data_IF_199855544890
#
_entry.id   IF_199855544890
#
_cell.length_a   1.000
_cell.length_b   1.000
_cell.length_c   1.000
_cell.angle_alpha   90.00
_cell.angle_beta   90.00
_cell.angle_gamma   90.00
#
_symmetry.space_group_name_H-M   'P 1'
#
loop_
_entity.id
_entity.type
_entity.pdbx_description
1 polymer ?
#
# COMPACT_ATOMS: atom_id res chain seq x y z
N UNK A 1 -15.41 -1.62 58.33
CA UNK A 1 -15.71 -1.75 57.22
C UNK A 1 -14.56 -1.21 56.37
N UNK A 2 -13.57 -1.99 55.54
CA UNK A 2 -12.79 -1.54 54.98
C UNK A 2 -11.97 -2.38 54.29
N UNK A 3 -12.41 -2.88 53.01
CA UNK A 3 -11.84 -4.09 51.90
C UNK A 3 -11.03 -3.73 51.46
N UNK A 4 -9.88 -4.37 52.09
CA UNK A 4 -8.63 -4.26 50.92
C UNK A 4 -8.24 -5.64 50.57
N UNK A 5 -8.44 -5.98 49.31
CA UNK A 5 -8.16 -7.66 48.70
C UNK A 5 -6.90 -7.17 48.35
N UNK A 6 -6.18 -8.42 48.70
CA UNK A 6 -4.79 -9.03 48.16
C UNK A 6 -4.51 -9.29 46.62
N UNK A 7 -3.85 -8.52 45.78
CA UNK A 7 -3.90 -9.38 44.79
C UNK A 7 -2.59 -9.55 44.44
N UNK A 8 -2.63 -11.24 44.63
CA UNK A 8 -1.92 -11.90 44.28
C UNK A 8 -1.37 -12.45 42.64
N UNK A 9 0.28 -12.00 42.53
CA UNK A 9 0.78 -12.39 41.36
C UNK A 9 0.59 -13.93 40.62
N UNK A 10 -0.50 -13.52 39.50
CA UNK A 10 -0.09 -14.43 39.05
C UNK A 10 0.64 -14.74 37.13
N UNK A 11 2.13 -15.11 37.56
CA UNK A 11 2.74 -15.31 36.47
C UNK A 11 1.88 -16.40 35.65
N UNK A 12 1.57 -16.55 34.46
CA UNK A 12 1.23 -17.65 33.63
C UNK A 12 2.17 -17.34 32.83
N UNK A 13 3.23 -18.38 32.74
CA UNK A 13 4.37 -18.29 31.93
C UNK A 13 3.56 -19.37 30.77
N UNK A 14 3.08 -18.81 29.79
CA UNK A 14 2.94 -19.44 28.82
C UNK A 14 4.22 -20.42 27.80
N UNK A 15 4.72 -21.69 28.18
CA UNK A 15 5.66 -22.51 27.70
C UNK A 15 5.60 -22.43 25.82
N UNK A 16 6.77 -21.65 25.37
CA UNK A 16 6.37 -22.22 24.19
C UNK A 16 6.98 -23.59 24.07
N UNK A 17 5.98 -24.50 23.53
CA UNK A 17 5.61 -25.90 22.66
C UNK A 17 6.49 -25.29 21.04
N UNK A 18 8.13 -25.90 21.46
CA UNK A 18 8.80 -25.62 20.04
C UNK A 18 7.92 -26.61 19.33
N UNK A 19 7.25 -26.22 18.31
CA UNK A 19 6.42 -26.66 16.93
C UNK A 19 7.95 -27.63 16.61
N UNK A 20 8.66 -28.53 16.53
CA UNK A 20 9.61 -29.41 15.98
C UNK A 20 8.62 -29.08 14.44
N UNK A 21 9.09 -28.39 13.81
CA UNK A 21 8.63 -28.60 12.42
C UNK A 21 9.26 -29.78 11.83
N UNK A 22 8.44 -31.04 11.21
CA UNK A 22 9.32 -32.14 10.12
C UNK A 22 9.20 -31.27 9.27
N UNK A 23 9.98 -30.91 9.06
CA UNK A 23 10.52 -30.78 7.17
C UNK A 23 10.40 -32.20 6.29
N UNK A 24 9.39 -32.00 5.94
CA UNK A 24 9.26 -32.59 4.68
C UNK A 24 9.81 -32.00 3.43
N UNK A 25 11.10 -32.66 3.42
CA UNK A 25 12.46 -32.27 2.33
C UNK A 25 12.16 -32.90 1.50
N UNK A 26 11.19 -32.51 0.39
CA UNK A 26 10.69 -32.83 -0.86
C UNK A 26 10.74 -31.42 -1.43
N UNK A 27 11.84 -30.60 -2.12
CA UNK A 27 11.53 -29.55 -2.97
C UNK A 27 10.95 -29.07 -4.12
N UNK A 28 9.76 -29.08 -3.84
CA UNK A 28 8.91 -28.17 -4.98
C UNK A 28 8.06 -27.58 -3.96
N UNK A 29 8.47 -25.82 -4.06
CA UNK A 29 7.81 -25.17 -3.16
C UNK A 29 6.36 -24.43 -3.91
N UNK A 30 5.62 -23.64 -3.51
CA UNK A 30 3.96 -23.47 -3.85
C UNK A 30 4.13 -22.88 -5.46
N UNK A 31 4.30 -23.73 -7.09
CA UNK A 31 4.13 -23.25 -7.94
C UNK A 31 2.84 -22.75 -8.41
N UNK A 32 2.76 -21.47 -9.18
CA UNK A 32 1.51 -20.84 -10.24
C UNK A 32 2.06 -20.35 -10.93
N UNK A 33 0.82 -20.05 -11.84
CA UNK A 33 1.21 -19.42 -13.36
C UNK A 33 1.87 -18.10 -13.01
N UNK A 34 2.98 -17.65 -13.76
CA UNK A 34 3.59 -16.58 -14.00
C UNK A 34 4.88 -16.95 -12.67
N UNK A 35 5.04 -17.79 -12.34
CA UNK A 35 5.82 -18.08 -11.47
C UNK A 35 7.61 -17.85 -12.28
N UNK A 36 7.44 -17.85 -13.42
CA UNK A 36 8.99 -17.44 -13.91
C UNK A 36 9.05 -16.14 -13.61
N UNK A 37 8.26 -15.14 -13.95
CA UNK A 37 8.17 -13.70 -13.42
C UNK A 37 8.88 -13.30 -12.16
N UNK A 38 9.39 -14.21 -11.36
CA UNK A 38 9.39 -14.30 -9.86
C UNK A 38 11.28 -15.06 -9.95
N UNK A 39 11.84 -14.15 -9.25
CA UNK A 39 13.47 -13.95 -8.92
C UNK A 39 12.96 -15.17 -7.65
N UNK A 40 13.27 -15.96 -7.09
CA UNK A 40 13.73 -17.06 -5.90
C UNK A 40 13.97 -16.09 -4.83
N UNK A 41 15.17 -15.62 -4.86
CA UNK A 41 14.69 -14.18 -3.50
C UNK A 41 13.32 -13.97 -3.02
N UNK A 42 12.97 -13.50 -4.54
CA UNK A 42 11.51 -12.73 -3.60
C UNK A 42 10.29 -13.81 -3.69
N UNK A 43 10.18 -15.39 -3.91
CA UNK A 43 9.60 -16.18 -3.44
C UNK A 43 9.68 -16.38 -2.20
N UNK A 44 10.70 -16.30 -1.81
CA UNK A 44 11.35 -17.34 -0.57
C UNK A 44 10.69 -15.65 0.58
N UNK A 45 10.98 -14.30 0.18
CA UNK A 45 10.26 -13.47 1.10
C UNK A 45 8.68 -13.68 0.99
N UNK A 46 8.15 -14.02 0.28
CA UNK A 46 6.38 -14.22 0.22
C UNK A 46 6.48 -15.39 0.92
N UNK A 47 7.05 -16.47 1.30
CA UNK A 47 6.76 -18.12 1.94
C UNK A 47 7.47 -17.64 3.61
N UNK A 48 8.31 -16.96 3.38
CA UNK A 48 8.42 -17.07 5.16
C UNK A 48 8.21 -15.05 5.14
N UNK A 49 7.22 -14.25 5.47
CA UNK A 49 7.54 -13.19 5.81
C UNK A 49 8.05 -12.89 7.16
N UNK A 50 7.96 -13.49 8.33
CA UNK A 50 8.45 -13.27 9.73
C UNK A 50 9.52 -13.81 9.90
N UNK A 51 10.20 -14.44 8.69
CA UNK A 51 12.00 -15.06 9.36
C UNK A 51 12.65 -13.47 9.14
N UNK A 52 11.68 -12.48 8.96
CA UNK A 52 12.47 -10.86 8.62
C UNK A 52 12.88 -10.30 9.67
N UNK A 53 13.94 -9.72 9.60
CA UNK A 53 14.57 -9.12 11.26
C UNK A 53 13.96 -7.73 11.51
N UNK A 54 12.54 -7.56 10.74
CA UNK A 54 11.46 -6.20 11.10
C UNK A 54 10.96 -6.65 12.21
N UNK A 55 10.54 -7.38 12.37
CA UNK A 55 9.69 -7.89 13.71
C UNK A 55 10.66 -8.35 15.03
N UNK A 56 12.30 -8.01 14.95
CA UNK A 56 12.80 -8.65 15.95
C UNK A 56 13.62 -6.95 16.02
N UNK A 57 13.00 -5.93 15.63
CA UNK A 57 13.35 -4.39 15.56
C UNK A 57 12.81 -3.50 16.99
N UNK A 58 14.11 -3.92 17.89
CA UNK A 58 12.75 -2.92 18.98
C UNK A 58 12.74 -1.77 18.78
N UNK A 59 13.03 -0.68 18.05
CA UNK A 59 12.38 0.52 17.60
C UNK A 59 11.71 0.58 17.30
N UNK A 60 10.32 0.13 16.68
CA UNK A 60 9.00 -0.02 16.05
C UNK A 60 8.10 1.33 17.05
N UNK A 61 8.30 2.02 16.50
CA UNK A 61 7.62 3.30 16.77
C UNK A 61 5.93 3.29 16.80
N UNK A 62 5.09 3.45 17.67
CA UNK A 62 3.73 3.34 17.45
C UNK A 62 3.60 5.51 17.67
N UNK A 63 3.23 5.48 16.75
CA UNK A 63 2.54 7.34 16.29
C UNK A 63 1.07 7.41 16.87
N UNK A 64 0.86 7.88 17.78
CA UNK A 64 -0.54 8.54 17.59
C UNK A 64 -0.84 10.05 16.93
N UNK A 65 -1.68 10.12 16.07
CA UNK A 65 -2.08 11.50 15.52
C UNK A 65 -3.19 12.06 16.22
N UNK A 66 -2.76 13.37 16.86
CA UNK A 66 -3.54 14.50 17.93
C UNK A 66 -5.08 15.16 17.30
N UNK A 67 -4.40 15.35 15.62
CA UNK A 67 -5.67 16.04 14.50
C UNK A 67 -7.20 15.19 14.95
N UNK A 68 -7.87 15.86 15.61
CA UNK A 68 -9.41 15.34 15.79
C UNK A 68 -9.17 14.67 17.11
N UNK A 69 -8.19 13.91 17.64
CA UNK A 69 -8.21 12.99 18.65
C UNK A 69 -8.09 11.33 17.88
N UNK A 70 -8.65 11.49 17.31
CA UNK A 70 -8.81 10.28 16.23
C UNK A 70 -7.19 9.29 16.22
N UNK A 71 -6.96 8.16 17.15
CA UNK A 71 -5.87 7.50 17.30
C UNK A 71 -5.56 7.23 15.56
N UNK A 72 -4.29 7.41 14.83
CA UNK A 72 -3.75 6.52 13.79
C UNK A 72 -2.61 5.74 14.39
N UNK A 73 -3.15 4.55 14.37
CA UNK A 73 -1.51 3.71 14.40
C UNK A 73 -0.48 3.46 13.73
N UNK A 74 0.38 3.89 13.66
CA UNK A 74 1.09 4.05 12.49
C UNK A 74 2.59 2.70 12.76
N UNK A 75 3.14 2.40 11.94
CA UNK A 75 4.35 1.01 12.28
C UNK A 75 5.53 1.73 10.68
N UNK A 76 6.23 2.46 10.95
CA UNK A 76 7.24 2.69 10.12
C UNK A 76 8.57 1.67 9.96
N UNK A 77 8.00 0.85 9.04
CA UNK A 77 9.02 0.39 8.40
C UNK A 77 10.72 0.02 7.79
N UNK A 78 10.37 1.62 7.02
CA UNK A 78 11.55 2.26 6.34
C UNK A 78 11.25 3.94 6.49
N UNK A 79 12.37 4.60 6.75
CA UNK A 79 12.59 5.89 6.69
C UNK A 79 12.94 6.55 5.33
N UNK A 80 13.37 5.62 4.57
CA UNK A 80 14.09 6.37 3.13
C UNK A 80 14.54 5.15 2.18
N UNK A 81 13.35 4.90 1.16
CA UNK A 81 12.12 5.48 1.40
C UNK A 81 11.57 5.33 2.24
N UNK A 82 10.35 5.97 2.70
CA UNK A 82 9.51 5.78 3.38
C UNK A 82 8.25 4.69 3.15
N UNK A 83 8.21 3.67 4.44
CA UNK A 83 7.61 2.87 4.50
C UNK A 83 6.77 2.63 5.25
N UNK A 84 5.62 3.03 5.16
CA UNK A 84 4.67 2.59 6.36
C UNK A 84 3.30 2.06 6.33
N UNK A 85 3.19 1.78 7.39
CA UNK A 85 1.34 0.82 7.59
C UNK A 85 0.99 1.10 9.04
N UNK A 86 -0.51 1.82 8.05
CA UNK A 86 -1.39 2.70 9.40
C UNK A 86 -2.28 1.45 9.69
N UNK A 87 -1.98 0.74 10.74
CA UNK A 87 -3.04 -0.17 11.51
C UNK A 87 -4.05 -0.10 11.49
N UNK A 88 -5.28 -0.69 11.53
CA UNK A 88 -6.48 -0.32 11.79
C UNK A 88 -7.51 1.13 11.13
N UNK A 89 -6.49 1.16 10.06
CA UNK A 89 -6.71 2.85 9.43
C UNK A 89 -8.32 2.74 9.27
N UNK A 90 -8.62 1.94 8.68
CA UNK A 90 -10.40 1.65 8.67
C UNK A 90 -11.26 0.73 9.37
N UNK A 91 -12.44 1.47 10.00
CA UNK A 91 -13.24 0.43 10.77
C UNK A 91 -14.08 -0.28 9.77
N UNK A 92 -14.36 -1.74 9.93
CA UNK A 92 -14.61 -2.83 9.03
C UNK A 92 -16.58 -2.61 8.81
N UNK A 93 -16.81 -1.82 9.53
CA UNK A 93 -18.42 -0.94 8.78
C UNK A 93 -17.94 -0.27 7.98
N UNK A 94 -16.51 0.81 7.89
CA UNK A 94 -16.43 1.42 6.58
C UNK A 94 -15.77 0.47 5.45
N UNK A 95 -15.08 -1.10 5.57
CA UNK A 95 -14.76 -1.70 4.88
C UNK A 95 -16.11 -2.00 4.15
N UNK A 96 -17.43 -2.83 4.85
CA UNK A 96 -18.41 -3.94 4.27
C UNK A 96 -19.11 -2.58 3.32
N UNK A 97 -19.12 -1.48 4.12
CA UNK A 97 -20.01 -0.78 2.76
C UNK A 97 -19.33 -0.40 1.29
N UNK A 98 -17.69 -0.58 1.85
CA UNK A 98 -17.30 -0.26 -0.23
C UNK A 98 -16.83 -1.74 -0.54
N UNK A 99 -16.66 -2.92 0.38
CA UNK A 99 -17.04 -4.06 -0.07
C UNK A 99 -18.97 -4.38 -0.76
N UNK A 100 -19.41 -3.66 -0.38
CA UNK A 100 -20.62 -3.84 -1.00
C UNK A 100 -21.00 -2.88 -2.32
N UNK A 101 -20.06 -2.28 -2.24
CA UNK A 101 -20.11 -1.12 -3.98
C UNK A 101 -19.52 -2.31 -4.81
N UNK A 102 -18.59 -2.57 -4.15
CA UNK A 102 -17.30 -3.39 -5.58
C UNK A 102 -18.48 -4.67 -5.61
N UNK A 103 -19.33 -5.38 -4.63
CA UNK A 103 -20.03 -6.78 -5.16
C UNK A 103 -21.13 -5.53 -6.10
N UNK A 104 -21.62 -4.65 -5.90
CA UNK A 104 -22.67 -4.20 -7.22
C UNK A 104 -21.73 -3.84 -8.55
N UNK A 105 -20.74 -3.39 -8.26
CA UNK A 105 -19.64 -2.63 -9.52
C UNK A 105 -19.77 -3.90 -10.79
N UNK A 106 -19.08 -5.05 -9.92
CA UNK A 106 -18.83 -6.74 -10.65
C UNK A 106 -17.49 -6.27 -10.95
N UNK A 107 -16.16 -7.00 -10.64
CA UNK A 107 -15.35 -7.35 -11.13
C UNK A 107 -14.59 -7.91 -12.45
N UNK A 108 -13.85 -7.31 -13.17
CA UNK A 108 -13.85 -8.01 -14.57
C UNK A 108 -11.88 -8.05 -14.20
N UNK A 109 -11.84 -9.26 -15.23
CA UNK A 109 -9.91 -9.40 -15.23
C UNK A 109 -9.64 -8.71 -15.65
N UNK A 110 -8.39 -7.93 -14.64
CA UNK A 110 -7.27 -7.19 -15.43
C UNK A 110 -6.16 -7.22 -16.25
N UNK A 111 -5.56 -6.90 -17.32
CA UNK A 111 -4.94 -6.87 -18.16
C UNK A 111 -3.79 -6.05 -17.92
N UNK A 112 -2.32 -6.72 -17.91
CA UNK A 112 -0.94 -5.73 -18.08
C UNK A 112 -0.93 -5.84 -19.49
N UNK A 113 -0.68 -4.63 -19.89
CA UNK A 113 0.17 -3.91 -21.16
C UNK A 113 1.51 -3.83 -21.27
N UNK A 114 2.08 -4.32 -21.58
CA UNK A 114 3.63 -3.84 -21.83
C UNK A 114 3.28 -2.82 -23.16
N UNK A 115 4.68 -2.11 -22.88
CA UNK A 115 4.70 -0.95 -24.02
C UNK A 115 5.67 -1.44 -24.97
N UNK A 116 5.91 -2.60 -24.86
CA UNK A 116 6.14 -3.58 -26.22
C UNK A 116 6.45 -4.49 -27.20
N UNK A 117 4.79 -5.00 -26.58
CA UNK A 117 3.80 -5.50 -27.20
C UNK A 117 2.85 -5.05 -27.46
N UNK A 118 2.51 -4.87 -28.17
CA UNK A 118 0.85 -4.19 -28.47
C UNK A 118 -0.47 -5.30 -28.90
N UNK A 119 -0.04 -6.51 -28.37
CA UNK A 119 -0.86 -7.80 -28.72
C UNK A 119 -1.25 -7.63 -27.34
N UNK A 120 -2.49 -7.23 -27.04
CA UNK A 120 -3.78 -7.55 -25.90
C UNK A 120 -3.63 -8.86 -24.65
N UNK A 121 -2.57 -9.84 -24.95
CA UNK A 121 -2.25 -10.68 -24.23
C UNK A 121 -2.30 -10.56 -22.92
N UNK A 122 -3.02 -11.80 -21.98
CA UNK A 122 -2.78 -11.38 -20.90
C UNK A 122 -1.40 -11.51 -20.23
N UNK A 123 -0.54 -10.70 -19.66
CA UNK A 123 0.48 -10.77 -19.17
C UNK A 123 0.50 -11.55 -17.59
N UNK A 124 1.46 -12.75 -18.00
CA UNK A 124 1.19 -13.64 -17.02
C UNK A 124 1.81 -13.04 -15.59
N UNK A 125 2.75 -11.99 -15.76
CA UNK A 125 3.70 -11.30 -14.22
C UNK A 125 2.22 -10.81 -13.36
N UNK A 126 0.90 -10.85 -13.99
CA UNK A 126 -0.06 -10.12 -12.53
C UNK A 126 -1.47 -11.25 -12.94
N UNK A 127 -1.98 -11.60 -11.99
CA UNK A 127 -3.06 -12.03 -12.48
C UNK A 127 -4.20 -11.63 -11.39
N UNK A 128 -5.14 -10.99 -11.43
CA UNK A 128 -6.16 -10.30 -10.84
C UNK A 128 -7.63 -9.75 -11.63
N UNK A 129 -8.50 -9.41 -10.79
CA UNK A 129 -9.77 -9.44 -10.99
C UNK A 129 -9.43 -7.65 -10.05
N UNK A 130 -10.31 -6.90 -11.30
CA UNK A 130 -10.62 -5.26 -10.93
C UNK A 130 -11.50 -4.59 -11.42
N UNK A 131 -11.55 -3.43 -10.61
CA UNK A 131 -12.54 -2.17 -11.25
C UNK A 131 -12.16 -1.52 -10.64
N UNK A 132 -12.60 -0.28 -11.34
CA UNK A 132 -12.45 1.44 -10.93
C UNK A 132 -13.71 2.37 -10.06
N UNK A 133 -13.12 2.95 -9.17
CA UNK A 133 -14.21 3.48 -8.39
C UNK A 133 -14.02 5.32 -8.44
N UNK A 134 -14.45 6.03 -8.50
CA UNK A 134 -14.72 7.06 -8.99
C UNK A 134 -14.86 7.73 -7.40
N UNK A 135 -13.85 8.55 -6.58
CA UNK A 135 -13.84 8.58 -5.17
C UNK A 135 -15.37 9.28 -4.50
N UNK A 136 -16.10 9.77 -5.34
CA UNK A 136 -17.88 9.83 -4.88
C UNK A 136 -18.93 9.40 -5.79
N UNK A 137 -18.37 8.12 -6.30
CA UNK A 137 -19.11 7.63 -7.12
C UNK A 137 -20.39 6.83 -6.38
N UNK A 138 -20.11 5.97 -5.21
CA UNK A 138 -20.63 5.16 -4.56
C UNK A 138 -20.62 5.97 -3.07
N UNK A 139 -21.65 5.62 -1.99
CA UNK A 139 -21.54 6.09 -0.41
C UNK A 139 -20.24 5.33 0.22
N UNK A 140 -20.28 4.26 0.04
CA UNK A 140 -18.64 3.75 0.36
C UNK A 140 -17.39 4.38 -0.08
N UNK A 141 -17.42 4.44 -1.19
CA UNK A 141 -16.32 5.19 -1.94
C UNK A 141 -16.49 6.50 -1.22
N UNK A 142 -17.34 7.47 -1.31
CA UNK A 142 -17.31 8.60 -0.85
C UNK A 142 -16.95 8.97 0.46
N UNK A 143 -17.74 8.39 1.19
CA UNK A 143 -16.93 7.85 2.56
C UNK A 143 -15.58 7.65 3.10
N UNK A 144 -15.04 6.73 2.50
CA UNK A 144 -13.81 6.12 2.12
C UNK A 144 -12.84 7.11 2.05
N UNK A 145 -13.20 7.92 1.10
CA UNK A 145 -11.96 9.18 0.58
C UNK A 145 -11.94 10.38 1.44
N UNK A 146 -13.60 10.71 2.12
CA UNK A 146 -13.82 11.87 2.76
C UNK A 146 -12.83 11.56 3.79
N UNK A 147 -12.81 10.20 4.50
CA UNK A 147 -12.19 10.14 5.83
C UNK A 147 -10.53 9.92 5.94
N UNK A 148 -10.50 9.06 4.38
CA UNK A 148 -8.81 9.35 4.40
C UNK A 148 -8.41 10.32 4.46
N UNK A 149 -8.93 11.46 3.42
CA UNK A 149 -8.34 12.73 3.39
C UNK A 149 -8.08 13.25 4.77
N UNK A 150 -9.14 13.38 5.42
CA UNK A 150 -9.39 14.26 6.92
C UNK A 150 -8.18 13.64 7.98
N UNK A 151 -8.13 12.14 7.51
CA UNK A 151 -6.92 11.70 8.33
C UNK A 151 -5.39 11.90 8.26
N UNK A 152 -5.31 11.61 6.72
CA UNK A 152 -4.42 12.00 6.19
C UNK A 152 -4.04 13.68 5.21
N UNK A 153 -4.20 14.52 6.28
CA UNK A 153 -4.51 16.08 5.48
C UNK A 153 -3.29 16.43 4.97
N UNK A 154 -2.18 15.96 5.09
CA UNK A 154 -1.06 16.26 4.74
C UNK A 154 -0.74 15.88 2.94
N UNK A 155 -1.81 14.72 2.75
CA UNK A 155 -1.91 14.54 1.25
C UNK A 155 -2.82 14.52 0.38
N UNK A 156 -2.55 15.34 -0.72
CA UNK A 156 -3.86 16.01 -1.81
C UNK A 156 -3.97 14.68 -2.21
N UNK A 157 -5.03 14.02 -1.82
CA UNK A 157 -5.58 12.71 -2.34
C UNK A 157 -6.47 13.26 -4.01
N UNK A 158 -6.83 14.37 -4.19
CA UNK A 158 -6.96 15.03 -5.41
C UNK A 158 -6.48 14.64 -6.50
N UNK A 159 -5.33 14.65 -6.66
CA UNK A 159 -4.41 14.54 -7.44
C UNK A 159 -4.07 12.58 -7.61
N UNK A 160 -4.62 12.06 -7.73
CA UNK A 160 -4.48 10.30 -8.04
C UNK A 160 -4.88 9.72 -9.40
N UNK A 161 -4.10 9.16 -9.57
CA UNK A 161 -4.28 8.56 -11.11
C UNK A 161 -6.02 7.95 -11.55
N UNK A 162 -6.22 8.71 -13.18
CA UNK A 162 -7.17 7.89 -13.64
C UNK A 162 -6.34 6.82 -14.87
N UNK A 163 -6.79 5.90 -15.33
CA UNK A 163 -6.16 5.29 -16.36
C UNK A 163 -7.76 5.21 -17.01
N UNK A 164 -7.93 5.54 -18.10
CA UNK A 164 -9.05 5.52 -19.53
C UNK A 164 -10.03 6.50 -19.48
N UNK A 165 -9.45 7.27 -20.64
CA UNK A 165 -11.11 7.46 -21.61
C UNK A 165 -11.94 8.21 -21.43
N UNK A 166 -12.19 8.66 -20.52
CA UNK A 166 -13.48 9.77 -20.01
C UNK A 166 -13.52 10.87 -19.91
N UNK A 167 -13.64 11.97 -21.31
CA UNK A 167 -14.23 13.26 -21.75
C UNK A 167 -13.19 14.35 -21.46
N UNK A 168 -12.54 14.66 -22.86
CA UNK A 168 -12.38 16.14 -22.78
C UNK A 168 -13.57 16.99 -22.40
N UNK A 169 -13.78 16.89 -21.58
CA UNK A 169 -14.93 17.88 -20.72
C UNK A 169 -13.58 18.79 -19.62
N UNK A 170 -13.34 19.64 -20.38
CA UNK A 170 -12.55 20.65 -19.98
C UNK A 170 -12.84 21.49 -18.84
N UNK A 171 -14.17 21.15 -17.87
CA UNK A 171 -14.31 21.98 -16.48
C UNK A 171 -14.85 20.89 -15.23
N UNK A 172 -14.18 19.42 -15.31
CA UNK A 172 -14.00 18.31 -14.21
C UNK A 172 -12.56 18.50 -13.98
N UNK A 173 -12.32 19.25 -12.73
CA UNK A 173 -10.46 20.13 -12.55
C UNK A 173 -10.22 19.11 -11.76
N UNK A 174 -10.73 17.79 -11.10
CA UNK A 174 -9.84 16.88 -10.67
C UNK A 174 -11.09 15.26 -10.16
N UNK A 175 -10.25 14.50 -10.75
CA UNK A 175 -10.45 13.23 -10.70
C UNK A 175 -9.84 12.42 -10.01
N UNK A 176 -10.34 11.57 -9.27
CA UNK A 176 -9.41 10.91 -8.22
C UNK A 176 -10.22 9.81 -7.97
N UNK A 177 -9.20 8.47 -7.83
CA UNK A 177 -10.14 7.06 -8.18
C UNK A 177 -9.43 6.14 -7.74
N UNK A 178 -10.11 5.19 -7.12
CA UNK A 178 -9.71 3.53 -5.93
C UNK A 178 -9.81 2.55 -7.37
N UNK A 179 -8.58 1.97 -7.40
CA UNK A 179 -8.23 1.01 -8.08
C UNK A 179 -8.46 -0.21 -7.37
N UNK A 180 -9.66 -0.48 -7.52
CA UNK A 180 -9.86 -2.26 -6.72
C UNK A 180 -9.51 -3.23 -7.65
N UNK A 181 -8.66 -3.85 -6.62
CA UNK A 181 -8.59 -5.20 -7.13
C UNK A 181 -8.42 -6.65 -5.97
N UNK A 182 -9.58 -7.70 -6.91
CA UNK A 182 -9.67 -9.00 -6.13
C UNK A 182 -8.61 -9.90 -6.78
N UNK A 183 -7.87 -10.61 -6.08
CA UNK A 183 -6.66 -11.37 -5.60
C UNK A 183 -7.55 -12.72 -5.70
N UNK A 184 -7.32 -13.75 -6.21
CA UNK A 184 -7.73 -14.73 -5.91
C UNK A 184 -6.87 -16.23 -5.89
N UNK A 185 -6.81 -17.24 -5.02
CA UNK A 185 -5.88 -18.13 -5.37
C UNK A 185 -5.23 -17.96 -6.89
N UNK A 186 -3.87 -18.75 -6.66
CA UNK A 186 -3.21 -18.21 -7.55
C UNK A 186 -2.71 -16.84 -8.47
N UNK A 187 -3.63 -16.12 -7.54
CA UNK A 187 -3.54 -14.57 -7.57
C UNK A 187 -2.29 -13.67 -7.25
N UNK A 188 -1.51 -13.04 -8.11
CA UNK A 188 -0.28 -12.60 -8.22
C UNK A 188 -0.41 -11.30 -8.51
N UNK A 189 1.06 -10.42 -8.69
CA UNK A 189 0.93 -9.24 -9.21
C UNK A 189 3.43 -9.50 -9.28
N UNK A 190 4.05 -9.58 -9.93
CA UNK A 190 5.13 -9.59 -10.24
C UNK A 190 6.26 -8.52 -9.25
N UNK A 191 7.34 -8.51 -8.91
CA UNK A 191 7.74 -6.89 -8.37
C UNK A 191 7.97 -5.94 -9.50
N UNK A 192 7.81 -5.07 -8.88
CA UNK A 192 7.14 -4.13 -10.08
C UNK A 192 7.51 -2.45 -9.79
N UNK A 193 7.80 -1.63 -10.35
CA UNK A 193 8.03 0.02 -9.40
C UNK A 193 6.27 0.20 -10.35
N UNK A 194 5.85 1.30 -9.49
CA UNK A 194 4.45 2.38 -9.30
C UNK A 194 5.06 3.62 -10.06
N UNK A 195 6.52 3.58 -9.92
CA UNK A 195 7.06 5.32 -10.65
C UNK A 195 7.08 4.90 -12.66
N UNK A 196 6.55 5.98 -13.03
CA UNK A 196 6.26 5.85 -14.59
C UNK A 196 7.86 6.14 -15.39
N UNK A 197 8.34 5.14 -16.02
CA UNK A 197 9.42 5.28 -16.82
C UNK A 197 8.74 5.70 -18.37
N UNK A 198 9.26 7.12 -18.64
CA UNK A 198 9.17 7.01 -20.47
C UNK A 198 10.47 7.08 -21.21
N UNK A 199 10.29 6.87 -22.26
CA UNK A 199 11.69 7.10 -23.19
C UNK A 199 12.22 8.39 -23.26
N UNK A 200 11.15 9.35 -23.70
CA UNK A 200 11.35 10.91 -23.26
C UNK A 200 10.17 11.46 -22.87
N UNK A 201 10.72 12.95 -22.78
CA UNK A 201 9.20 14.26 -22.48
C UNK A 201 8.42 14.19 -23.68
N UNK A 202 8.75 13.95 -24.91
CA UNK A 202 7.59 13.85 -25.69
C UNK A 202 6.48 12.48 -25.82
N UNK A 203 7.22 11.94 -24.99
CA UNK A 203 5.89 10.60 -24.89
C UNK A 203 5.00 10.31 -23.45
N UNK A 204 5.39 11.81 -22.49
CA UNK A 204 4.82 12.28 -21.78
C UNK A 204 3.14 12.21 -21.82
N UNK A 205 2.52 11.39 -21.44
CA UNK A 205 0.86 11.79 -20.94
C UNK A 205 0.30 13.13 -20.52
N UNK A 206 -0.95 12.63 -20.82
CA UNK A 206 -0.96 14.08 -19.82
C UNK A 206 -1.35 14.41 -18.69
N UNK A 207 -1.14 13.25 -17.55
CA UNK A 207 -0.43 13.03 -16.44
C UNK A 207 0.63 13.51 -15.78
N UNK A 208 1.22 12.98 -16.43
CA UNK A 208 2.87 13.40 -16.53
C UNK A 208 3.24 14.91 -16.59
N UNK A 209 2.44 15.05 -17.59
CA UNK A 209 2.33 16.68 -18.10
C UNK A 209 2.05 17.72 -16.81
N UNK A 210 0.80 17.12 -16.54
CA UNK A 210 0.16 18.29 -15.77
C UNK A 210 0.67 17.89 -14.28
N UNK A 211 0.32 16.83 -13.88
CA UNK A 211 0.52 16.75 -12.17
C UNK A 211 2.08 15.59 -12.20
N UNK A 212 2.63 15.54 -12.64
CA UNK A 212 4.09 14.85 -12.75
C UNK A 212 3.84 13.51 -12.31
N UNK A 213 4.99 12.36 -12.13
CA UNK A 213 4.79 11.62 -11.66
C UNK A 213 3.97 10.92 -10.60
N UNK A 214 4.07 9.50 -10.33
CA UNK A 214 3.30 9.02 -8.82
C UNK A 214 4.25 9.42 -8.11
N UNK A 215 4.15 9.79 -7.32
CA UNK A 215 5.45 9.83 -5.93
C UNK A 215 5.06 8.86 -4.85
N UNK A 216 4.09 8.55 -4.81
CA UNK A 216 3.63 7.60 -3.38
C UNK A 216 2.40 6.85 -3.96
N UNK A 217 2.34 5.68 -3.51
CA UNK A 217 0.98 5.15 -3.18
C UNK A 217 0.56 4.63 -1.98
N UNK A 218 -0.68 4.49 -2.25
CA UNK A 218 -1.75 4.31 -0.58
C UNK A 218 -2.57 2.95 -1.36
N UNK A 219 -2.01 1.96 -0.24
CA UNK A 219 -2.91 0.50 -0.81
C UNK A 219 -3.71 0.44 0.20
N UNK A 220 -5.10 0.19 0.40
CA UNK A 220 -6.07 0.29 1.44
C UNK A 220 -6.35 -1.62 1.21
N UNK A 221 -6.40 -2.00 2.89
CA UNK A 221 -6.31 -3.68 2.50
C UNK A 221 -8.33 -3.63 2.93
N UNK A 222 -8.85 -4.16 2.11
CA UNK A 222 -10.83 -4.13 2.49
C UNK A 222 -10.92 -5.73 2.85
N UNK A 223 -9.84 -6.75 2.54
CA UNK A 223 -10.05 -8.23 2.77
C UNK A 223 -8.55 -8.74 2.27
N UNK A 224 -8.31 -8.94 3.30
CA UNK A 224 -7.14 -10.75 3.31
C UNK A 224 -7.37 -12.13 2.64
N UNK A 225 -6.58 -12.37 2.24
CA UNK A 225 -6.79 -13.90 2.00
C UNK A 225 -6.39 -14.70 2.73
N UNK A 226 -7.05 -16.32 3.28
CA UNK A 226 -6.62 -17.20 4.08
C UNK A 226 -4.92 -17.18 4.16
N UNK A 227 -4.22 -17.31 2.76
CA UNK A 227 -2.80 -17.77 2.60
C UNK A 227 -2.18 -16.91 1.84
N UNK A 228 -1.05 -16.71 1.83
CA UNK A 228 -0.26 -15.97 1.45
C UNK A 228 -1.00 -14.72 0.95
N UNK A 229 -0.46 -13.62 -0.39
CA UNK A 229 -1.17 -12.57 -0.65
C UNK A 229 -0.50 -11.10 0.36
N UNK A 230 1.32 -11.45 1.17
CA UNK A 230 1.61 -10.12 1.33
C UNK A 230 1.97 -9.47 0.30
N UNK A 231 2.25 -8.54 1.05
CA UNK A 231 2.51 -7.37 -0.26
C UNK A 231 4.30 -6.93 0.08
N UNK A 232 5.13 -7.94 -0.89
CA UNK A 232 6.75 -7.92 -0.95
C UNK A 232 7.39 -6.72 -1.41
N UNK A 233 8.56 -6.06 -0.32
CA UNK A 233 9.37 -4.85 -1.04
C UNK A 233 10.71 -5.81 -0.97
N UNK A 234 11.15 -6.25 -1.86
CA UNK A 234 12.23 -6.96 -2.25
C UNK A 234 13.62 -6.35 -1.29
N UNK A 235 13.66 -5.05 -1.95
CA UNK A 235 15.21 -4.55 -1.67
C UNK A 235 15.11 -4.48 -0.72
N UNK A 236 13.89 -3.91 -0.20
CA UNK A 236 14.36 -3.56 1.50
C UNK A 236 13.89 -4.62 2.36
N UNK A 237 13.81 -6.26 1.67
CA UNK A 237 14.20 -7.70 2.26
C UNK A 237 12.58 -7.29 3.14
N UNK A 238 11.57 -6.87 2.99
CA UNK A 238 10.02 -6.83 3.51
C UNK A 238 9.01 -7.51 3.29
N UNK A 239 8.14 -8.65 4.15
CA UNK A 239 6.98 -8.68 3.38
C UNK A 239 5.94 -8.08 4.41
N UNK A 240 5.39 -7.57 4.06
CA UNK A 240 3.74 -7.05 4.82
C UNK A 240 2.94 -7.70 4.60
N UNK A 241 2.76 -8.59 5.43
CA UNK A 241 1.21 -9.17 5.99
C UNK A 241 0.59 -8.17 5.96
N UNK A 242 -0.87 -7.74 5.69
CA UNK A 242 -2.00 -7.07 6.42
C UNK A 242 -3.09 -7.57 7.08
N UNK A 243 -3.61 -6.55 7.63
CA UNK A 243 -5.33 -7.07 8.07
C UNK A 243 -6.24 -6.52 7.69
N UNK A 244 -7.06 -6.67 7.52
CA UNK A 244 -8.41 -5.85 6.97
C UNK A 244 -8.33 -4.88 7.44
N UNK A 245 -8.22 -3.50 6.74
CA UNK A 245 -8.50 -1.82 7.51
C UNK A 245 -7.39 -1.13 7.63
N UNK A 246 -5.94 -1.93 7.28
CA UNK A 246 -4.70 -2.09 7.60
C UNK A 246 -4.58 -1.17 6.11
N UNK A 247 -3.49 0.10 6.09
CA UNK A 247 -3.26 0.89 5.25
C UNK A 247 -1.78 0.85 4.47
N UNK A 248 -1.16 0.70 3.42
CA UNK A 248 0.20 0.75 3.26
C UNK A 248 0.47 1.87 2.45
N UNK A 249 1.47 2.54 2.98
CA UNK A 249 1.59 4.02 2.22
C UNK A 249 3.35 3.51 2.28
N UNK A 250 3.58 4.40 0.91
CA UNK A 250 5.66 4.24 0.54
C UNK A 250 5.40 5.45 -0.49
N UNK A 251 6.43 5.83 -0.71
CA UNK A 251 7.74 6.70 -2.06
C UNK A 251 7.93 5.36 -2.93
N UNK A 252 7.32 6.46 -4.41
CA UNK A 252 7.71 5.44 -4.93
C UNK A 252 8.91 6.81 -6.26
N UNK A 253 9.49 7.85 -5.59
CA UNK A 253 10.08 8.84 -6.23
C UNK A 253 11.03 8.90 -4.92
N UNK A 254 12.72 9.33 -5.15
CA UNK A 254 13.20 9.96 -4.79
C UNK A 254 13.50 11.13 -4.29
N UNK A 255 14.56 11.50 -3.71
CA UNK A 255 14.83 13.08 -3.01
C UNK A 255 15.25 13.90 -4.18
N UNK A 256 15.97 12.98 -5.50
CA UNK A 256 16.02 14.00 -6.70
C UNK A 256 14.66 14.31 -7.73
N UNK A 257 13.73 13.51 -7.34
CA UNK A 257 12.82 13.30 -8.11
C UNK A 257 12.44 12.24 -9.22
N UNK A 258 13.77 11.53 -9.25
CA UNK A 258 14.18 10.28 -10.15
C UNK A 258 12.87 9.18 -9.40
N UNK A 259 13.44 7.98 -10.26
CA UNK A 259 12.64 6.45 -9.43
C UNK A 259 13.12 6.17 -8.28
N UNK A 260 12.82 5.50 -7.47
CA UNK A 260 13.11 5.14 -5.81
C UNK A 260 13.59 3.78 -6.51
N UNK A 261 14.52 3.25 -5.98
CA UNK A 261 14.91 1.90 -6.24
C UNK A 261 14.23 1.07 -5.51
N UNK A 262 14.40 1.10 -4.24
CA UNK A 262 13.69 0.46 -2.97
C UNK A 262 12.25 0.14 -2.81
N UNK A 263 11.73 1.02 -3.23
CA UNK A 263 9.91 1.01 -3.60
C UNK A 263 9.84 -0.24 -4.98
N UNK A 264 10.82 -0.91 -5.37
CA UNK A 264 10.28 -2.16 -6.55
C UNK A 264 8.99 -3.00 -5.32
N UNK A 265 7.88 -3.36 -5.71
CA UNK A 265 7.19 -3.95 -4.89
C UNK A 265 6.76 -4.91 -5.90
N UNK A 266 5.90 -6.12 -5.11
CA UNK A 266 4.98 -6.93 -5.38
C UNK A 266 3.76 -7.73 -4.97
N UNK A 267 2.44 -8.21 -4.98
CA UNK A 267 1.89 -8.88 -4.47
C UNK A 267 2.03 -10.46 -4.21
N UNK A 268 2.46 -10.79 -3.36
CA UNK A 268 3.10 -12.18 -3.25
C UNK A 268 1.82 -13.24 -3.56
N UNK A 269 1.79 -14.38 -4.06
CA UNK A 269 0.82 -15.16 -4.50
C UNK A 269 -0.25 -15.64 -3.67
N UNK A 270 -1.21 -15.90 -3.96
CA UNK A 270 -2.26 -16.13 -2.71
C UNK A 270 -2.16 -18.23 -3.10
N UNK A 271 -1.64 -18.92 -1.93
CA UNK A 271 -2.23 -19.62 -1.75
C UNK A 271 -3.71 -20.89 -1.22
N UNK A 272 -4.41 -19.60 -1.02
CA UNK A 272 -5.96 -19.88 -0.37
C UNK A 272 -6.15 -18.53 0.31
N UNK A 273 -7.75 -18.47 -0.70
CA UNK A 273 -8.68 -17.37 -0.03
C UNK A 273 -8.79 -16.31 -1.08
N UNK A 274 -9.16 -14.73 -0.85
CA UNK A 274 -9.13 -14.08 -1.75
C UNK A 274 -8.43 -12.48 -1.17
N UNK A 275 -7.43 -12.27 -1.24
CA UNK A 275 -7.27 -10.80 -1.02
C UNK A 275 -7.97 -9.32 -1.65
N UNK A 276 -8.65 -8.82 -1.69
CA UNK A 276 -8.88 -7.49 -2.43
C UNK A 276 -8.62 -6.04 -1.54
N UNK A 277 -7.71 -5.51 -2.55
CA UNK A 277 -7.20 -3.95 -1.93
C UNK A 277 -7.84 -3.14 -2.69
N UNK A 278 -7.39 -1.46 -2.07
CA UNK A 278 -7.76 -0.65 -2.90
C UNK A 278 -6.61 0.46 -3.64
N UNK A 279 -6.02 0.58 -4.12
CA UNK A 279 -5.00 1.60 -4.78
C UNK A 279 -5.26 3.00 -5.15
N UNK A 280 -4.78 3.84 -4.30
CA UNK A 280 -4.24 5.31 -4.84
C UNK A 280 -2.48 5.41 -5.38
N UNK A 281 -2.78 5.93 -6.55
CA UNK A 281 -1.44 6.18 -7.29
C UNK A 281 -1.29 8.46 -7.32
N UNK A 282 -0.71 8.08 -5.99
CA UNK A 282 -0.41 10.32 -5.92
C UNK A 282 -0.02 10.35 -6.95
N UNK A 283 -0.17 11.79 -7.55
CA UNK A 283 0.42 12.30 -8.39
C UNK A 283 1.73 13.41 -7.54
N UNK A 284 2.81 14.15 -7.99
CA UNK A 284 3.70 14.51 -7.56
C UNK A 284 3.39 15.79 -7.15
N UNK A 285 2.67 17.02 -8.52
CA UNK A 285 2.39 18.56 -8.54
C UNK A 285 1.15 18.50 -7.56
N UNK A 286 0.85 19.80 -7.30
CA UNK A 286 -0.35 20.28 -6.26
C UNK A 286 -0.35 19.62 -5.13
N UNK A 287 0.65 19.16 -4.49
CA UNK A 287 1.03 18.55 -2.83
C UNK A 287 1.09 20.15 -2.33
N UNK A 288 0.62 19.79 -0.87
CA UNK A 288 0.35 20.68 0.02
C UNK A 288 1.94 21.36 0.68
N UNK A 289 2.73 20.53 0.01
CA UNK A 289 4.17 20.79 0.61
C UNK A 289 4.71 22.66 -0.13
N UNK A 290 4.01 23.54 -0.73
CA UNK A 290 4.09 24.57 -0.62
C UNK A 290 3.79 25.85 0.51
N UNK A 291 3.19 25.02 0.83
CA UNK A 291 2.29 26.10 2.29
C UNK A 291 2.59 26.36 3.45
N UNK A 292 3.78 25.30 4.07
CA UNK A 292 3.81 25.30 5.38
C UNK A 292 5.40 25.15 5.70
N UNK A 293 6.58 25.45 4.97
CA UNK A 293 8.10 25.37 4.87
C UNK A 293 8.26 26.75 5.21
N UNK A 294 7.51 27.76 5.31
CA UNK A 294 8.05 29.35 4.84
C UNK A 294 9.16 30.01 5.60
N UNK A 295 9.90 29.47 6.40
CA UNK A 295 11.03 29.63 7.04
C UNK A 295 11.84 29.29 6.96
N UNK A 296 12.19 27.80 6.42
CA UNK A 296 13.27 27.11 5.85
C UNK A 296 13.38 26.29 4.57
N UNK A 297 12.96 26.32 3.29
CA UNK A 297 12.06 25.38 3.00
C UNK A 297 13.45 24.10 2.58
N UNK A 298 13.00 23.06 3.32
CA UNK A 298 14.13 21.76 3.22
C UNK A 298 14.21 21.53 1.53
N UNK A 299 15.26 21.43 1.38
CA UNK A 299 16.00 21.32 -0.05
C UNK A 299 15.58 20.25 -1.41
N UNK A 300 14.79 19.44 -0.71
CA UNK A 300 14.21 18.34 -1.68
C UNK A 300 12.49 18.15 -0.87
N UNK A 301 11.91 16.68 -1.73
CA UNK A 301 10.59 16.69 -1.49
C UNK A 301 10.34 15.60 -0.43
N UNK A 302 10.94 14.75 -0.11
CA UNK A 302 10.54 13.62 0.57
C UNK A 302 10.91 14.36 1.95
N UNK A 303 12.09 14.83 2.17
CA UNK A 303 12.37 15.82 3.23
C UNK A 303 10.91 16.76 4.46
N UNK A 304 9.93 16.55 3.39
CA UNK A 304 8.60 17.06 3.30
C UNK A 304 7.19 16.60 4.04
N UNK A 305 7.57 14.99 4.18
CA UNK A 305 6.64 13.86 4.33
C UNK A 305 6.74 13.98 5.58
N UNK A 306 8.33 13.30 5.55
CA UNK A 306 8.60 12.38 6.93
C UNK A 306 9.65 12.66 7.64
N UNK A 307 9.81 14.17 8.51
CA UNK A 307 10.73 14.25 8.66
C UNK A 307 10.26 14.66 10.35
N UNK A 308 10.32 13.88 11.35
CA UNK A 308 9.51 13.77 12.63
C UNK A 308 10.55 14.49 13.54
N UNK A 309 11.57 14.46 13.11
CA UNK A 309 12.87 14.75 14.29
C UNK A 309 12.89 16.50 13.66
N UNK A 310 12.58 17.32 12.40
CA UNK A 310 12.45 18.22 12.41
C UNK A 310 11.55 18.87 13.19
N UNK A 311 10.20 18.17 13.27
CA UNK A 311 9.14 18.42 14.43
C UNK A 311 9.90 18.63 15.80
N UNK A 312 11.03 17.89 16.40
CA UNK A 312 10.74 17.46 18.19
C UNK A 312 11.90 18.51 18.07
N UNK A 313 12.98 18.97 16.93
CA UNK A 313 14.30 19.78 17.27
C UNK A 313 13.67 21.42 17.79
N UNK A 314 12.67 21.65 17.44
CA UNK A 314 11.77 23.26 17.68
C UNK A 314 11.06 23.35 18.87
N UNK A 315 11.76 23.14 20.26
CA UNK A 315 11.11 23.47 21.43
C UNK A 315 12.13 23.73 22.36
#
# INVERSE_FOLDING_TARGET
MKLEISYSLLFSLFAIENIESHGDSNGNGFSFLGDEHWEEVHRNLCDNPYSQTLYQRPDLACYQNSLYYNQVKMEVLSWHPFLIVLRDFVSQVQINRFLDDIFVKRLEEQKVVDENDASEQYHLSRRANGTWFEHRETLGTSQMYEYTTDMLPYINFEVSELWQNLFKLSWVSKICIFYVLSYRSGGHYAPHYDYLEYHSKDHWDWWMTSYGNRFATFLLILKTADEGGGTVFPRLNVTIVPNPGDAILWANMNLEGGKEEDALHGACPIKKGEKIAATLWIRQHDQLFDYYCAGFPPKNFADRIIDPLYFMTQS
#
